data_IF_544281959196
#
_entry.id   IF_544281959196
#
_cell.length_a   1.000
_cell.length_b   1.000
_cell.length_c   1.000
_cell.angle_alpha   90.00
_cell.angle_beta   90.00
_cell.angle_gamma   90.00
#
_symmetry.space_group_name_H-M   'P 1'
#
loop_
_entity.id
_entity.type
_entity.pdbx_description
1 polymer ?
#
# COMPACT_ATOMS: atom_id res chain seq x y z
N UNK A 1 25.36 16.90 22.42
CA UNK A 1 24.73 16.36 22.74
C UNK A 1 22.81 16.86 21.94
N UNK A 2 22.78 17.76 21.54
CA UNK A 2 22.05 18.04 20.80
C UNK A 2 21.96 17.85 19.27
N UNK A 3 23.56 17.37 18.87
CA UNK A 3 23.32 16.44 17.24
C UNK A 3 23.26 15.00 17.58
N UNK A 4 23.69 14.33 18.60
CA UNK A 4 23.54 12.95 19.01
C UNK A 4 21.47 12.59 19.56
N UNK A 5 20.95 13.78 19.74
CA UNK A 5 19.72 13.39 20.23
C UNK A 5 18.94 13.52 18.64
N UNK A 6 19.22 15.00 17.79
CA UNK A 6 18.81 14.85 16.40
C UNK A 6 19.53 13.91 15.26
N UNK A 7 20.44 13.00 15.58
CA UNK A 7 20.74 11.77 15.01
C UNK A 7 19.98 10.67 15.26
N UNK A 8 19.73 10.35 16.73
CA UNK A 8 19.27 9.36 17.50
C UNK A 8 17.16 9.57 16.78
N UNK A 9 17.06 10.47 17.06
CA UNK A 9 15.92 10.78 16.53
C UNK A 9 15.57 10.92 14.73
N UNK A 10 16.63 10.88 13.92
CA UNK A 10 16.37 10.71 12.48
C UNK A 10 16.93 9.32 12.14
N UNK A 11 17.35 8.52 13.21
CA UNK A 11 17.68 6.97 13.15
C UNK A 11 16.79 6.76 13.62
N UNK A 12 15.70 6.96 14.40
CA UNK A 12 14.43 6.02 14.67
C UNK A 12 13.39 6.45 13.89
N UNK A 13 13.17 7.66 13.17
CA UNK A 13 12.30 8.28 11.96
C UNK A 13 12.60 7.47 11.02
N UNK A 14 14.11 7.07 10.72
CA UNK A 14 14.33 5.66 9.63
C UNK A 14 14.21 4.92 10.14
N UNK A 15 13.90 4.15 10.76
CA UNK A 15 13.79 2.73 11.55
C UNK A 15 12.49 2.70 12.35
N UNK A 16 11.28 3.59 11.47
CA UNK A 16 10.13 3.81 12.14
C UNK A 16 9.69 3.62 13.62
N UNK A 17 10.85 3.75 14.31
CA UNK A 17 10.50 2.73 16.04
C UNK A 17 10.05 4.93 16.88
N UNK A 18 10.05 5.68 16.34
CA UNK A 18 10.31 7.01 17.13
C UNK A 18 8.38 7.39 17.55
N UNK A 19 8.12 6.63 19.08
CA UNK A 19 6.46 6.76 19.42
C UNK A 19 6.26 7.85 20.26
N UNK A 20 5.63 8.68 20.05
CA UNK A 20 4.93 10.04 20.81
C UNK A 20 3.70 9.99 21.38
N UNK A 21 2.81 8.75 21.32
CA UNK A 21 1.55 8.80 21.84
C UNK A 21 0.22 9.13 20.91
N UNK A 22 -0.77 9.73 21.62
CA UNK A 22 -1.91 10.59 20.29
C UNK A 22 -1.34 11.55 19.48
N UNK A 23 -1.12 11.67 18.50
CA UNK A 23 -0.92 12.71 17.44
C UNK A 23 -2.08 13.63 17.00
N UNK A 24 -2.30 14.58 17.26
CA UNK A 24 -3.37 15.23 16.14
C UNK A 24 -2.65 15.56 14.87
N UNK A 25 -3.40 15.10 13.79
CA UNK A 25 -2.98 15.02 12.46
C UNK A 25 -3.55 16.75 11.95
N UNK A 26 -2.86 17.42 11.14
CA UNK A 26 -2.86 18.85 11.21
C UNK A 26 -2.97 18.89 9.55
N UNK A 27 -3.59 19.69 8.90
CA UNK A 27 -3.56 19.90 7.51
C UNK A 27 -4.49 21.36 6.77
N UNK A 28 -4.39 21.65 6.05
CA UNK A 28 -5.36 23.20 5.54
C UNK A 28 -6.79 22.69 5.51
N UNK A 29 -7.14 21.46 4.98
CA UNK A 29 -8.28 20.72 4.91
C UNK A 29 -8.36 19.36 5.33
N UNK A 30 -9.17 18.44 5.56
CA UNK A 30 -10.08 17.22 6.38
C UNK A 30 -11.13 16.88 6.05
N UNK A 31 -11.39 16.31 5.14
CA UNK A 31 -12.94 16.20 4.43
C UNK A 31 -13.06 14.63 4.75
N UNK A 32 -14.26 14.09 5.28
CA UNK A 32 -14.55 12.45 5.38
C UNK A 32 -15.13 12.26 4.18
N UNK A 33 -14.92 11.10 2.86
CA UNK A 33 -15.24 11.16 1.82
C UNK A 33 -16.36 9.70 2.03
N UNK A 34 -15.81 8.73 2.75
CA UNK A 34 -16.40 7.46 3.01
C UNK A 34 -16.60 6.95 4.62
N UNK A 35 -17.70 6.19 4.50
CA UNK A 35 -17.84 5.79 6.04
C UNK A 35 -18.61 4.35 6.15
N UNK A 36 -17.95 3.55 6.53
CA UNK A 36 -18.03 2.22 6.09
C UNK A 36 -18.30 1.65 7.65
N UNK A 37 -19.57 0.83 8.30
CA UNK A 37 -18.78 -0.08 9.46
C UNK A 37 -18.41 -1.23 9.22
N UNK A 38 -17.02 -1.79 10.18
CA UNK A 38 -16.45 -2.47 9.46
C UNK A 38 -16.46 -3.82 10.88
N UNK A 39 -16.97 -3.83 11.91
CA UNK A 39 -17.14 -4.52 13.02
C UNK A 39 -18.32 -4.31 14.23
N UNK A 40 -18.86 -5.02 14.79
CA UNK A 40 -20.18 -4.43 15.33
C UNK A 40 -19.82 -5.10 16.55
N UNK A 41 -19.54 -4.76 17.91
CA UNK A 41 -19.34 -5.70 18.90
C UNK A 41 -20.65 -6.36 19.55
N UNK A 42 -21.10 -7.47 19.61
CA UNK A 42 -21.83 -7.96 19.69
C UNK A 42 -22.50 -8.03 21.12
N UNK A 43 -21.78 -7.70 22.23
CA UNK A 43 -22.47 -7.56 23.37
C UNK A 43 -22.58 -5.98 23.98
N UNK A 44 -22.50 -5.17 23.37
CA UNK A 44 -22.08 -3.98 23.74
C UNK A 44 -23.22 -2.95 22.25
N UNK A 45 -23.34 -3.41 21.10
CA UNK A 45 -23.48 -2.99 20.12
C UNK A 45 -22.95 -1.68 19.31
N UNK A 46 -21.67 -1.80 19.98
CA UNK A 46 -20.90 -0.55 19.72
C UNK A 46 -20.60 -1.03 18.25
N UNK A 47 -19.88 0.43 17.08
CA UNK A 47 -19.18 0.30 16.11
C UNK A 47 -18.58 0.07 16.30
N UNK A 48 -17.23 -0.05 14.82
CA UNK A 48 -16.06 0.29 14.71
C UNK A 48 -16.38 0.50 13.29
N UNK A 49 -15.57 1.61 12.84
CA UNK A 49 -15.90 2.01 11.65
C UNK A 49 -14.76 2.74 10.60
N UNK A 50 -14.48 2.58 9.39
CA UNK A 50 -13.52 3.13 8.80
C UNK A 50 -14.01 4.06 7.77
N UNK A 51 -13.11 5.05 8.05
CA UNK A 51 -13.46 6.17 7.25
C UNK A 51 -12.34 6.84 6.17
N UNK A 52 -12.73 7.36 5.24
CA UNK A 52 -11.61 7.70 3.79
C UNK A 52 -11.78 9.15 4.12
N UNK A 53 -10.69 9.49 4.42
CA UNK A 53 -10.19 10.98 4.56
C UNK A 53 -9.96 11.30 3.17
N UNK A 54 -10.23 12.16 3.08
CA UNK A 54 -9.23 13.56 1.96
C UNK A 54 -8.68 14.37 2.76
N UNK A 55 -7.22 14.80 2.33
CA UNK A 55 -6.45 15.64 2.86
C UNK A 55 -5.87 16.62 1.98
N UNK A 56 -6.44 18.16 2.08
CA UNK A 56 -5.24 18.37 0.96
C UNK A 56 -4.39 19.78 2.25
N UNK A 57 -3.37 19.67 1.66
CA UNK A 57 -2.21 21.05 1.83
C UNK A 57 -2.22 21.64 1.27
N UNK A 58 -1.47 22.96 1.72
CA UNK A 58 -1.35 24.09 0.57
C UNK A 58 0.60 23.63 0.46
N UNK A 59 0.84 23.97 -1.05
CA UNK A 59 2.09 23.83 -1.17
C UNK A 59 3.07 25.12 -0.71
N UNK A 60 4.28 25.27 -0.47
CA UNK A 60 4.80 26.40 0.14
C UNK A 60 6.06 26.02 -0.12
N UNK A 61 6.56 25.97 -1.68
CA UNK A 61 7.94 25.29 -2.46
C UNK A 61 8.69 26.85 -2.06
N UNK A 62 10.09 26.11 -1.58
CA UNK A 62 11.06 26.89 -1.60
C UNK A 62 11.64 27.82 -2.23
N UNK A 63 11.37 29.21 -2.31
CA UNK A 63 11.87 30.53 -3.70
C UNK A 63 13.24 29.67 -3.98
N UNK A 64 13.39 30.25 -5.14
CA UNK A 64 14.77 30.28 -5.60
C UNK A 64 15.86 31.13 -5.40
N UNK A 65 15.57 32.09 -4.79
CA UNK A 65 16.37 33.20 -4.07
C UNK A 65 16.85 32.34 -2.70
N UNK A 66 15.76 31.74 -1.65
CA UNK A 66 16.27 31.44 -0.77
C UNK A 66 16.90 29.84 -0.79
N UNK A 67 16.59 29.07 -2.00
CA UNK A 67 17.34 28.17 -2.34
C UNK A 67 18.85 28.40 -2.67
N UNK A 68 19.15 29.62 -3.69
CA UNK A 68 20.96 30.12 -3.78
C UNK A 68 21.19 30.30 -2.38
N UNK A 69 20.07 31.08 -1.26
CA UNK A 69 21.06 31.06 -0.11
C UNK A 69 21.45 29.92 0.65
N UNK A 70 21.21 28.63 0.42
CA UNK A 70 21.81 27.60 0.55
C UNK A 70 22.99 27.23 0.87
N UNK A 71 22.84 27.52 -0.83
CA UNK A 71 24.11 27.38 -1.57
C UNK A 71 25.45 28.53 -1.46
N UNK A 72 25.27 29.47 -0.12
CA UNK A 72 26.65 30.42 0.16
C UNK A 72 27.05 29.05 1.32
N UNK A 73 26.59 27.86 1.83
CA UNK A 73 27.65 26.87 2.51
C UNK A 73 28.60 26.36 1.71
N UNK A 74 29.69 26.61 1.95
CA UNK A 74 31.11 26.07 1.11
C UNK A 74 30.60 25.06 0.89
N UNK A 75 30.06 24.17 1.48
CA UNK A 75 29.82 22.30 1.43
C UNK A 75 28.53 22.00 0.28
N UNK A 76 27.69 23.03 0.14
CA UNK A 76 26.67 22.89 -0.46
C UNK A 76 27.24 22.94 -1.86
N UNK A 77 26.09 22.35 -3.16
CA UNK A 77 26.42 22.11 -4.57
C UNK A 77 24.72 22.54 -5.30
N UNK A 78 25.51 23.09 -6.44
CA UNK A 78 23.85 23.49 -7.12
C UNK A 78 23.36 22.42 -8.18
N UNK A 79 22.53 21.88 -8.33
CA UNK A 79 22.65 20.73 -8.76
C UNK A 79 21.30 20.75 -10.15
N UNK A 80 21.92 20.34 -11.58
CA UNK A 80 20.46 19.97 -12.47
C UNK A 80 20.52 18.60 -12.89
N UNK A 81 19.64 18.12 -12.71
CA UNK A 81 19.48 16.42 -13.17
C UNK A 81 19.77 16.55 -14.82
N UNK A 82 20.63 15.83 -15.24
CA UNK A 82 20.70 15.96 -17.04
C UNK A 82 19.50 14.97 -17.78
N UNK A 83 19.08 14.15 -16.96
CA UNK A 83 18.20 13.25 -17.64
C UNK A 83 16.68 14.07 -17.56
N UNK A 84 16.19 14.12 -16.26
CA UNK A 84 14.50 15.04 -15.84
C UNK A 84 14.80 16.19 -16.04
N UNK A 85 16.01 17.32 -15.93
CA UNK A 85 15.94 18.68 -16.33
C UNK A 85 15.35 19.58 -14.85
N UNK A 86 15.22 18.53 -13.40
CA UNK A 86 15.08 18.94 -12.18
C UNK A 86 15.92 19.60 -11.53
N UNK A 87 15.75 20.81 -10.80
CA UNK A 87 17.40 21.05 -9.72
C UNK A 87 16.86 20.88 -8.17
N UNK A 88 18.26 20.62 -7.67
CA UNK A 88 18.35 20.36 -6.89
C UNK A 88 19.42 20.93 -5.54
N UNK A 89 19.80 21.48 -4.84
CA UNK A 89 20.43 21.95 -3.85
C UNK A 89 21.20 20.72 -3.18
N UNK A 90 22.46 20.45 -3.46
CA UNK A 90 22.95 19.22 -2.05
C UNK A 90 23.08 20.12 -1.15
N UNK A 91 23.56 19.53 -0.31
CA UNK A 91 23.75 19.52 1.31
C UNK A 91 24.77 18.39 1.72
N UNK A 92 25.61 18.42 2.67
CA UNK A 92 26.32 17.66 3.52
C UNK A 92 24.69 17.08 4.68
N UNK A 93 24.87 15.83 5.10
CA UNK A 93 24.27 15.64 6.06
C UNK A 93 24.72 14.43 7.07
N UNK A 94 24.49 14.20 8.47
CA UNK A 94 24.79 13.55 9.37
C UNK A 94 25.10 11.73 8.33
N UNK A 95 26.16 11.33 8.76
CA UNK A 95 26.10 10.10 8.51
C UNK A 95 25.36 9.02 9.09
N UNK A 96 25.57 7.61 8.85
CA UNK A 96 24.39 6.57 9.41
C UNK A 96 25.32 5.08 9.43
N UNK A 97 25.65 5.01 11.02
CA UNK A 97 26.10 3.67 11.18
C UNK A 97 25.21 2.54 10.31
N UNK A 98 25.76 1.93 10.03
CA UNK A 98 24.46 0.80 9.68
C UNK A 98 24.88 -0.66 10.85
N UNK A 99 24.27 -1.19 10.61
CA UNK A 99 24.07 -2.84 11.88
C UNK A 99 25.12 -3.69 11.82
N UNK A 100 26.29 -3.51 10.25
CA UNK A 100 27.61 -3.84 10.32
C UNK A 100 28.79 -3.42 10.86
N UNK A 101 28.42 -1.89 11.18
CA UNK A 101 29.06 -0.97 11.94
C UNK A 101 29.93 -0.34 10.90
N UNK A 102 29.48 -0.53 9.49
CA UNK A 102 29.80 0.77 8.59
C UNK A 102 29.33 1.71 8.63
N UNK A 103 30.31 2.84 8.56
CA UNK A 103 29.97 4.61 8.30
C UNK A 103 29.50 4.46 7.13
N UNK A 104 28.07 4.87 6.70
CA UNK A 104 27.31 5.09 5.79
C UNK A 104 26.86 7.06 4.80
N UNK A 105 28.36 7.48 4.55
CA UNK A 105 28.20 8.68 4.09
C UNK A 105 26.77 9.09 3.27
N UNK A 106 26.29 10.36 3.43
CA UNK A 106 25.28 10.69 2.82
C UNK A 106 24.85 12.31 2.83
N UNK A 107 24.24 12.51 1.86
CA UNK A 107 23.75 14.01 1.85
C UNK A 107 22.60 14.49 0.98
N UNK A 108 21.74 15.59 1.69
CA UNK A 108 20.68 16.01 1.58
C UNK A 108 20.65 16.45 0.24
N UNK A 109 19.52 16.43 -0.55
CA UNK A 109 19.16 17.18 -2.30
C UNK A 109 17.99 17.24 -1.34
N UNK A 110 17.77 19.09 -1.33
CA UNK A 110 17.16 19.93 -1.43
C UNK A 110 15.97 20.47 -2.39
N UNK A 111 15.07 20.38 -2.94
CA UNK A 111 13.93 20.66 -3.70
C UNK A 111 13.13 21.46 -3.43
N UNK A 112 12.42 22.06 -4.55
CA UNK A 112 10.95 22.55 -4.33
C UNK A 112 10.14 22.38 -3.14
N UNK A 113 9.65 21.17 -3.30
CA UNK A 113 8.65 20.77 -2.10
C UNK A 113 9.52 19.39 -1.66
N UNK A 114 10.64 18.96 -1.87
CA UNK A 114 11.22 17.36 -0.78
C UNK A 114 12.91 18.39 -0.47
N UNK A 115 13.12 17.26 0.85
CA UNK A 115 14.07 17.20 1.66
C UNK A 115 14.62 16.01 1.47
N UNK A 116 15.00 15.28 0.35
CA UNK A 116 15.95 14.14 0.53
C UNK A 116 17.18 13.64 0.92
N UNK A 117 17.51 12.53 1.66
CA UNK A 117 18.59 12.49 2.02
C UNK A 117 18.79 10.77 1.79
N UNK A 118 20.24 10.86 0.46
CA UNK A 118 20.31 9.64 0.08
C UNK A 118 22.08 9.55 0.40
N UNK A 119 22.57 7.83 0.15
CA UNK A 119 24.16 7.86 0.30
C UNK A 119 24.71 8.70 -0.55
N UNK A 120 26.03 8.79 -0.34
CA UNK A 120 26.74 9.40 -1.06
C UNK A 120 27.51 8.90 -2.68
N UNK A 121 27.44 7.83 -2.48
CA UNK A 121 27.56 6.57 -3.63
C UNK A 121 26.78 6.28 -4.32
N UNK A 122 25.12 6.41 -3.80
CA UNK A 122 24.14 6.20 -4.57
C UNK A 122 24.06 7.64 -5.31
N UNK A 123 24.04 8.95 -5.27
CA UNK A 123 24.44 10.02 -6.13
C UNK A 123 25.29 10.16 -7.19
N UNK A 124 26.34 9.07 -7.19
CA UNK A 124 27.21 8.68 -8.23
C UNK A 124 26.15 8.07 -9.26
N UNK A 125 25.88 7.33 -9.01
CA UNK A 125 24.79 6.43 -9.73
C UNK A 125 23.44 7.23 -10.69
N UNK A 126 23.61 8.50 -9.82
CA UNK A 126 22.15 9.36 -10.76
C UNK A 126 22.52 10.43 -11.64
N UNK A 127 21.49 11.00 -12.51
CA UNK A 127 21.78 12.12 -13.26
C UNK A 127 22.55 13.49 -12.99
N UNK A 128 22.79 13.34 -11.80
CA UNK A 128 22.59 15.08 -11.03
C UNK A 128 23.96 15.76 -11.43
N UNK A 129 23.81 16.93 -11.88
CA UNK A 129 25.43 17.41 -12.68
C UNK A 129 25.75 19.02 -11.98
N UNK A 130 26.56 19.11 -11.53
CA UNK A 130 26.79 20.56 -10.71
C UNK A 130 26.15 21.48 -12.28
N UNK A 131 25.64 22.72 -11.75
CA UNK A 131 25.28 23.45 -12.78
C UNK A 131 25.83 25.11 -11.95
N UNK A 132 25.65 26.20 -12.78
CA UNK A 132 25.83 27.26 -12.42
C UNK A 132 24.60 27.87 -12.05
N UNK A 133 24.70 28.87 -11.11
CA UNK A 133 23.59 29.45 -10.38
C UNK A 133 22.41 30.14 -11.05
N UNK A 134 22.46 30.49 -12.55
CA UNK A 134 22.08 31.22 -13.61
C UNK A 134 20.80 29.82 -13.56
N UNK A 135 21.85 28.82 -14.72
CA UNK A 135 20.51 27.68 -15.06
C UNK A 135 20.04 27.11 -13.89
N UNK A 136 20.80 26.82 -12.60
CA UNK A 136 20.11 26.51 -11.61
C UNK A 136 18.91 27.57 -11.29
N UNK A 137 18.62 28.55 -10.77
CA UNK A 137 18.05 29.14 -10.95
C UNK A 137 16.76 29.88 -11.86
N UNK A 138 17.12 29.25 -12.76
CA UNK A 138 15.92 29.18 -14.34
C UNK A 138 15.30 28.05 -13.77
N UNK A 139 15.86 26.55 -13.88
CA UNK A 139 15.39 25.81 -13.63
C UNK A 139 14.42 25.35 -12.16
N UNK A 140 14.93 25.91 -11.57
CA UNK A 140 14.29 25.94 -10.00
C UNK A 140 13.23 26.64 -10.12
N UNK A 141 13.19 27.97 -10.33
CA UNK A 141 11.95 29.14 -10.46
C UNK A 141 11.15 28.42 -11.72
N UNK A 142 11.37 27.82 -13.00
CA UNK A 142 10.46 26.91 -13.67
C UNK A 142 9.79 25.59 -12.81
N UNK A 143 10.11 24.85 -12.26
CA UNK A 143 9.87 23.68 -11.15
C UNK A 143 9.09 24.57 -10.10
N UNK A 144 9.14 25.63 -9.50
CA UNK A 144 8.48 26.59 -8.39
C UNK A 144 6.96 26.52 -8.72
N UNK A 145 7.17 27.53 -10.36
CA UNK A 145 5.91 27.99 -11.19
C UNK A 145 5.10 26.66 -11.72
N UNK A 146 5.60 25.07 -11.78
CA UNK A 146 4.07 24.40 -11.83
C UNK A 146 3.99 23.87 -11.03
N UNK A 147 4.35 23.86 -9.36
CA UNK A 147 4.09 23.69 -8.24
C UNK A 147 2.33 23.83 -7.81
N UNK A 148 1.36 22.91 -7.74
CA UNK A 148 0.14 23.57 -7.59
C UNK A 148 -0.42 24.56 -6.22
N UNK A 149 -0.94 25.05 -5.92
CA UNK A 149 -1.18 25.85 -4.65
C UNK A 149 -1.71 25.24 -3.80
N UNK A 150 -2.13 23.82 -3.96
CA UNK A 150 -2.72 22.50 -2.99
C UNK A 150 -1.93 21.25 -3.67
N UNK A 151 -2.07 20.26 -2.63
CA UNK A 151 -1.67 19.23 -3.08
C UNK A 151 -3.01 18.23 -2.26
N UNK A 152 -3.71 17.19 -2.81
CA UNK A 152 -4.56 16.25 -2.14
C UNK A 152 -3.85 15.12 -1.90
N UNK A 153 -4.72 14.47 -0.97
CA UNK A 153 -4.04 12.45 -0.72
C UNK A 153 -5.29 12.54 0.24
N UNK A 154 -5.61 11.03 0.02
CA UNK A 154 -6.37 10.14 0.91
C UNK A 154 -5.70 9.34 1.61
N UNK A 155 -5.91 8.69 2.98
CA UNK A 155 -5.59 8.05 3.73
C UNK A 155 -7.05 7.23 4.88
N UNK A 156 -6.84 6.65 5.27
CA UNK A 156 -8.16 5.38 5.63
C UNK A 156 -7.72 5.72 7.64
N UNK A 157 -8.42 5.95 8.09
CA UNK A 157 -8.64 5.80 9.83
C UNK A 157 -9.22 4.90 10.05
N UNK A 158 -9.07 3.58 11.10
CA UNK A 158 -10.59 2.97 12.22
C UNK A 158 -10.54 3.67 13.02
N UNK A 159 -11.78 3.78 13.49
CA UNK A 159 -12.29 4.67 14.71
C UNK A 159 -13.67 3.64 15.17
N UNK A 160 -13.36 4.13 16.22
CA UNK A 160 -14.99 3.64 17.50
C UNK A 160 -13.95 2.65 18.18
N UNK A 161 -14.72 1.51 18.82
CA UNK A 161 -14.47 0.38 19.37
C UNK A 161 -13.35 -0.40 18.83
N UNK A 162 -11.48 -0.03 19.23
CA UNK A 162 -10.64 -0.61 18.42
C UNK A 162 -10.38 -1.80 19.00
N UNK A 163 -10.37 -2.33 20.51
CA UNK A 163 -9.84 -3.41 21.21
C UNK A 163 -10.42 -4.83 20.73
N UNK A 164 -11.88 -4.94 20.17
CA UNK A 164 -12.35 -6.30 19.80
C UNK A 164 -11.89 -6.73 18.86
N UNK A 165 -10.73 -5.62 17.72
CA UNK A 165 -10.41 -6.22 16.19
C UNK A 165 -8.68 -5.54 16.16
N UNK A 166 -8.76 -5.59 17.50
CA UNK A 166 -7.14 -4.83 17.33
C UNK A 166 -5.93 -6.02 17.03
N UNK A 167 -6.48 -7.32 17.23
CA UNK A 167 -5.03 -7.87 16.78
C UNK A 167 -5.77 -8.31 14.81
N UNK A 168 -6.39 -7.68 14.44
CA UNK A 168 -6.62 -8.07 12.98
C UNK A 168 -6.32 -6.58 12.07
N UNK A 169 -5.94 -5.76 12.95
CA UNK A 169 -5.00 -4.55 12.18
C UNK A 169 -3.64 -4.65 11.62
N UNK A 170 -2.79 -4.07 11.04
CA UNK A 170 -1.05 -4.22 10.60
C UNK A 170 -0.61 -3.33 11.73
N UNK A 171 0.28 -4.42 12.08
CA UNK A 171 1.33 -3.92 13.06
C UNK A 171 2.26 -2.61 12.34
N UNK A 172 1.82 -2.23 11.36
CA UNK A 172 3.30 -1.42 10.70
C UNK A 172 3.11 0.07 11.28
N UNK A 173 2.15 0.66 11.92
CA UNK A 173 1.44 1.44 12.95
C UNK A 173 0.74 1.53 13.68
N UNK A 174 0.59 1.23 15.09
CA UNK A 174 0.36 1.23 15.84
C UNK A 174 -0.57 2.72 16.62
N UNK A 175 0.27 3.86 16.22
CA UNK A 175 -0.30 4.95 16.69
C UNK A 175 -1.77 5.54 15.93
N UNK A 176 -2.21 5.77 17.22
CA UNK A 176 -3.78 6.27 17.39
C UNK A 176 -3.35 7.82 16.77
N UNK A 177 -4.12 8.23 15.92
CA UNK A 177 -4.19 9.73 15.68
C UNK A 177 -5.57 10.37 15.81
N UNK A 178 -5.52 11.63 16.14
CA UNK A 178 -6.84 12.28 16.48
C UNK A 178 -6.22 13.52 15.10
N UNK A 179 -7.58 13.77 14.59
CA UNK A 179 -8.20 14.96 13.78
C UNK A 179 -9.75 15.69 13.64
N UNK A 180 -9.40 16.53 13.13
CA UNK A 180 -10.77 17.30 13.12
C UNK A 180 -11.07 18.00 11.36
N UNK A 181 -12.04 17.71 11.33
CA UNK A 181 -12.72 17.80 9.92
C UNK A 181 -13.18 19.04 9.98
N UNK A 182 -13.20 20.17 8.54
CA UNK A 182 -13.82 21.30 8.46
C UNK A 182 -14.68 21.76 9.07
N UNK A 183 -15.86 20.51 9.26
CA UNK A 183 -17.26 20.58 9.39
C UNK A 183 -17.04 20.25 11.52
N UNK A 184 -16.13 20.31 11.61
CA UNK A 184 -15.86 20.15 13.22
C UNK A 184 -16.33 18.94 13.67
N UNK A 185 -16.43 17.67 12.89
CA UNK A 185 -16.12 15.91 13.49
C UNK A 185 -14.81 15.97 13.88
N UNK A 186 -14.59 15.42 14.94
CA UNK A 186 -13.66 14.93 15.89
C UNK A 186 -13.51 13.64 15.88
N UNK A 187 -12.53 12.86 15.41
CA UNK A 187 -12.20 11.46 15.03
C UNK A 187 -11.08 11.32 15.53
N UNK A 188 -11.32 10.12 16.63
CA UNK A 188 -9.68 9.29 17.02
C UNK A 188 -10.07 7.94 16.62
N UNK A 189 -8.89 7.78 16.07
CA UNK A 189 -8.75 6.58 15.51
C UNK A 189 -6.81 5.74 14.80
N UNK A 190 -6.92 4.53 14.58
CA UNK A 190 -5.91 4.17 13.66
C UNK A 190 -5.51 4.29 12.27
N UNK A 191 -4.50 5.26 11.91
CA UNK A 191 -4.26 5.17 10.46
C UNK A 191 -3.96 4.10 9.81
N UNK A 192 -4.35 3.59 8.76
CA UNK A 192 -4.43 2.69 7.93
C UNK A 192 -3.71 3.13 6.82
N UNK A 193 -2.54 1.71 6.33
CA UNK A 193 -2.10 2.54 4.73
C UNK A 193 -2.05 1.73 3.96
N UNK A 194 -2.78 2.18 2.46
CA UNK A 194 -3.58 2.11 1.69
C UNK A 194 -3.05 0.71 1.04
N UNK A 195 -1.55 0.25 1.76
CA UNK A 195 -0.80 -0.93 1.15
C UNK A 195 -1.40 -2.35 1.50
N UNK A 196 -1.23 -1.58 3.01
CA UNK A 196 -2.29 -2.68 4.41
C UNK A 196 -3.87 -2.97 4.51
N UNK A 197 -4.23 -2.25 3.27
CA UNK A 197 -5.95 -2.43 3.32
C UNK A 197 -6.62 -3.26 3.09
N UNK A 198 -6.16 -3.80 2.28
CA UNK A 198 -6.44 -5.18 1.52
C UNK A 198 -5.90 -6.36 2.86
N UNK A 199 -5.45 -6.38 3.25
CA UNK A 199 -5.02 -7.30 4.36
C UNK A 199 -5.94 -7.20 5.69
N UNK A 200 -6.57 -5.66 5.76
CA UNK A 200 -7.96 -5.34 7.24
C UNK A 200 -8.80 -5.64 6.40
N UNK A 201 -9.41 -5.09 5.12
CA UNK A 201 -10.16 -5.91 4.78
C UNK A 201 -10.68 -7.09 5.17
N UNK A 202 -9.47 -8.02 4.28
CA UNK A 202 -9.58 -9.47 4.83
C UNK A 202 -9.52 -10.24 5.90
N UNK A 203 -8.70 -9.63 7.07
CA UNK A 203 -8.82 -9.81 8.26
C UNK A 203 -9.88 -9.65 9.34
N UNK A 204 -10.77 -8.21 8.82
CA UNK A 204 -12.01 -8.39 9.31
C UNK A 204 -13.45 -8.99 7.92
N UNK A 205 -13.04 -9.84 7.15
CA UNK A 205 -14.29 -9.88 6.12
C UNK A 205 -14.91 -8.89 5.58
N UNK A 206 -14.43 -8.03 5.26
CA UNK A 206 -14.89 -7.07 4.86
C UNK A 206 -14.62 -6.69 3.01
N UNK A 207 -13.82 -7.33 2.35
CA UNK A 207 -13.77 -7.46 1.04
C UNK A 207 -15.78 -7.87 0.88
N UNK A 208 -16.34 -6.76 0.06
CA UNK A 208 -17.39 -7.06 -0.60
C UNK A 208 -16.85 -8.37 -1.25
N UNK A 209 -17.14 -9.15 -1.27
CA UNK A 209 -17.40 -10.42 -1.87
C UNK A 209 -17.32 -10.03 -3.18
N UNK A 210 -16.52 -10.17 -3.88
CA UNK A 210 -16.43 -9.81 -5.56
C UNK A 210 -17.09 -11.01 -6.34
N UNK A 211 -18.62 -10.22 -6.49
CA UNK A 211 -19.70 -10.80 -6.61
C UNK A 211 -19.73 -10.84 -8.09
N UNK A 212 -19.35 -11.78 -8.33
CA UNK A 212 -18.90 -12.77 -9.81
C UNK A 212 -20.21 -13.49 -9.58
N UNK A 213 -21.01 -13.55 -10.48
CA UNK A 213 -22.02 -14.47 -10.58
C UNK A 213 -21.25 -15.97 -10.75
N UNK A 214 -21.77 -16.74 -10.80
CA UNK A 214 -21.08 -18.19 -10.77
C UNK A 214 -20.82 -18.77 -12.29
N UNK A 215 -22.09 -18.60 -13.49
CA UNK A 215 -22.01 -18.47 -15.09
C UNK A 215 -20.74 -17.33 -15.49
N UNK A 216 -20.82 -16.22 -14.79
CA UNK A 216 -19.69 -15.37 -15.57
C UNK A 216 -18.34 -15.86 -14.83
N UNK A 217 -17.75 -16.21 -13.43
CA UNK A 217 -17.10 -16.75 -13.13
C UNK A 217 -16.49 -18.20 -13.63
N UNK A 218 -17.73 -18.84 -13.85
CA UNK A 218 -17.30 -20.15 -14.89
C UNK A 218 -16.26 -20.05 -16.12
N UNK A 219 -17.73 -18.75 -17.36
CA UNK A 219 -16.73 -18.32 -18.37
C UNK A 219 -15.37 -17.39 -18.01
N UNK A 220 -15.18 -16.77 -17.04
CA UNK A 220 -14.15 -16.11 -17.12
C UNK A 220 -12.46 -16.86 -16.98
N UNK A 221 -13.00 -18.39 -16.37
CA UNK A 221 -12.08 -19.67 -15.77
C UNK A 221 -11.73 -20.22 -17.51
N UNK A 222 -13.31 -20.63 -17.91
CA UNK A 222 -13.13 -22.06 -18.94
C UNK A 222 -12.73 -21.14 -20.66
N UNK A 223 -13.00 -19.10 -20.58
CA UNK A 223 -12.98 -19.02 -21.77
C UNK A 223 -11.65 -18.34 -22.10
N UNK A 224 -11.31 -17.13 -20.75
CA UNK A 224 -10.45 -15.93 -20.58
C UNK A 224 -9.36 -16.47 -19.73
N UNK A 225 -9.32 -18.14 -19.26
CA UNK A 225 -8.03 -18.20 -18.55
C UNK A 225 -7.91 -17.79 -17.36
N UNK A 226 -8.79 -17.23 -16.53
CA UNK A 226 -8.86 -15.91 -15.18
C UNK A 226 -8.38 -17.37 -14.15
N UNK A 227 -7.79 -17.30 -13.07
CA UNK A 227 -7.27 -17.97 -12.15
C UNK A 227 -8.87 -16.83 -10.39
N UNK A 228 -9.23 -17.68 -10.03
CA UNK A 228 -10.61 -17.50 -9.13
C UNK A 228 -9.30 -18.12 -7.74
N UNK A 229 -9.65 -16.93 -6.94
CA UNK A 229 -8.84 -17.51 -5.63
C UNK A 229 -10.11 -17.48 -4.28
N UNK A 230 -10.12 -18.42 -3.94
CA UNK A 230 -11.39 -19.15 -2.99
C UNK A 230 -10.48 -18.67 -1.28
N UNK A 231 -11.77 -18.26 -0.55
CA UNK A 231 -11.20 -18.35 0.81
C UNK A 231 -10.78 -19.78 1.50
N UNK A 232 -9.59 -19.88 2.44
CA UNK A 232 -8.49 -21.19 2.15
C UNK A 232 -7.76 -21.37 1.56
N UNK A 233 -7.22 -20.80 1.05
CA UNK A 233 -6.16 -20.84 -0.50
C UNK A 233 -6.29 -21.68 -1.25
N UNK A 234 -7.86 -22.21 -1.16
CA UNK A 234 -8.32 -22.46 -2.86
C UNK A 234 -8.06 -21.66 -3.92
N UNK A 235 -7.77 -22.31 -5.04
CA UNK A 235 -8.26 -22.07 -6.40
C UNK A 235 -8.87 -21.86 -7.56
N UNK A 236 -9.04 -22.25 -8.42
CA UNK A 236 -9.70 -22.49 -9.17
C UNK A 236 -9.00 -21.83 -10.64
N UNK A 237 -8.58 -22.66 -11.62
CA UNK A 237 -7.79 -22.47 -13.30
C UNK A 237 -8.20 -22.92 -13.97
N UNK A 238 -8.20 -22.78 -15.30
CA UNK A 238 -7.80 -23.87 -16.04
C UNK A 238 -6.30 -24.70 -16.49
N UNK A 239 -6.62 -25.16 -16.54
CA UNK A 239 -5.31 -26.35 -16.77
C UNK A 239 -5.43 -27.33 -17.72
N UNK A 240 -4.71 -27.72 -18.29
CA UNK A 240 -4.21 -28.61 -19.38
C UNK A 240 -4.04 -30.22 -18.85
N UNK A 241 -4.81 -30.98 -19.08
CA UNK A 241 -4.57 -32.30 -18.67
C UNK A 241 -4.50 -33.54 -19.90
N UNK A 242 -3.44 -33.86 -20.25
CA UNK A 242 -3.49 -35.30 -21.62
C UNK A 242 -4.24 -33.90 -23.07
N UNK A 243 -3.92 -32.84 -23.07
CA UNK A 243 -4.45 -32.13 -24.54
C UNK A 243 -5.65 -31.75 -24.01
N UNK A 244 -6.78 -31.57 -22.60
CA UNK A 244 -8.21 -31.52 -22.82
C UNK A 244 -8.25 -30.11 -21.90
N UNK A 245 -8.40 -29.08 -22.24
CA UNK A 245 -8.78 -27.89 -21.03
C UNK A 245 -9.57 -28.32 -19.74
N UNK A 246 -9.19 -28.45 -18.68
CA UNK A 246 -10.21 -29.10 -17.65
C UNK A 246 -9.61 -27.66 -16.71
N UNK A 247 -11.32 -27.74 -16.04
CA UNK A 247 -11.04 -26.78 -14.60
C UNK A 247 -10.44 -27.29 -13.36
N UNK A 248 -9.55 -26.84 -12.90
CA UNK A 248 -8.71 -27.94 -11.43
C UNK A 248 -8.93 -26.95 -10.39
N UNK A 249 -9.38 -27.98 -9.00
CA UNK A 249 -9.41 -26.73 -7.61
C UNK A 249 -7.95 -27.32 -7.52
N UNK A 250 -7.22 -26.29 -6.84
CA UNK A 250 -6.24 -26.55 -6.34
C UNK A 250 -5.70 -25.70 -4.73
N UNK A 251 -4.81 -26.11 -3.81
CA UNK A 251 -4.84 -25.61 -2.44
C UNK A 251 -5.74 -26.15 -1.44
N UNK A 252 -6.68 -27.58 -1.63
CA UNK A 252 -7.19 -28.20 -0.55
C UNK A 252 -6.47 -28.88 0.16
N UNK A 253 -6.93 -29.34 1.43
CA UNK A 253 -6.43 -30.45 1.84
C UNK A 253 -7.06 -31.83 2.26
N UNK A 254 -5.91 -32.73 2.85
CA UNK A 254 -6.65 -34.23 2.59
C UNK A 254 -7.85 -34.28 3.14
N UNK A 255 -8.23 -33.52 4.39
CA UNK A 255 -9.24 -33.64 5.08
C UNK A 255 -10.65 -33.22 4.22
N UNK A 256 -10.48 -32.67 3.37
CA UNK A 256 -11.33 -31.69 2.59
C UNK A 256 -12.06 -32.33 1.56
N UNK A 257 -11.26 -33.53 1.41
CA UNK A 257 -11.33 -34.14 -0.43
C UNK A 257 -12.83 -35.04 -0.43
N UNK A 258 -13.14 -35.85 0.78
CA UNK A 258 -14.80 -36.23 0.75
C UNK A 258 -15.79 -35.22 0.38
N UNK A 259 -15.70 -34.22 1.06
CA UNK A 259 -16.26 -33.10 1.23
C UNK A 259 -16.79 -32.34 -0.11
N UNK A 260 -15.62 -31.85 -0.55
CA UNK A 260 -15.42 -31.90 -1.97
C UNK A 260 -15.64 -32.22 -3.02
N UNK A 261 -15.49 -33.92 -2.76
CA UNK A 261 -16.11 -34.81 -4.05
C UNK A 261 -17.71 -34.56 -3.96
N UNK A 262 -18.20 -34.45 -2.72
CA UNK A 262 -19.73 -34.90 -2.45
C UNK A 262 -20.39 -33.42 -3.38
N UNK A 263 -19.44 -32.40 -3.30
CA UNK A 263 -19.92 -30.88 -4.23
C UNK A 263 -20.08 -31.14 -5.53
N UNK A 264 -19.36 -32.72 -6.05
CA UNK A 264 -19.65 -33.43 -7.37
C UNK A 264 -18.25 -32.96 -8.03
N UNK A 265 -17.15 -32.31 -7.66
CA UNK A 265 -15.76 -32.32 -8.26
C UNK A 265 -15.46 -33.95 -8.15
N UNK A 266 -15.00 -33.97 -9.55
CA UNK A 266 -14.03 -35.30 -9.58
C UNK A 266 -12.49 -35.62 -9.31
N UNK A 267 -12.24 -36.50 -9.01
CA UNK A 267 -10.43 -36.75 -8.49
C UNK A 267 -9.72 -37.72 -9.34
N UNK A 268 -8.29 -37.33 -9.66
CA UNK A 268 -7.81 -37.92 -10.28
C UNK A 268 -6.35 -38.29 -9.61
N UNK A 269 -5.28 -39.01 -9.81
CA UNK A 269 -4.11 -38.97 -9.66
C UNK A 269 -3.29 -39.31 -10.82
N UNK A 270 -2.86 -37.87 -11.02
CA UNK A 270 -1.59 -37.34 -12.17
C UNK A 270 -0.42 -36.68 -11.65
N UNK A 271 0.75 -37.49 -12.25
CA UNK A 271 2.25 -37.34 -11.62
C UNK A 271 2.32 -37.81 -10.37
N UNK A 272 1.72 -38.56 -9.67
CA UNK A 272 1.72 -39.18 -8.64
C UNK A 272 0.89 -38.09 -7.63
N UNK A 273 0.14 -37.12 -8.19
CA UNK A 273 -0.66 -35.82 -6.71
C UNK A 273 -2.00 -35.97 -7.61
N UNK A 274 -3.09 -36.10 -5.80
CA UNK A 274 -3.96 -36.15 -6.01
C UNK A 274 -4.28 -34.61 -6.98
N UNK A 275 -5.66 -34.42 -7.87
CA UNK A 275 -6.03 -33.64 -8.56
C UNK A 275 -7.10 -33.54 -8.45
N UNK A 276 -8.04 -32.30 -7.95
CA UNK A 276 -9.49 -32.03 -7.85
C UNK A 276 -9.59 -31.11 -9.13
N UNK A 277 -10.66 -31.92 -10.23
CA UNK A 277 -11.71 -30.59 -10.91
C UNK A 277 -13.06 -30.81 -11.06
N UNK A 278 -13.23 -29.70 -11.31
CA UNK A 278 -15.12 -29.39 -11.42
C UNK A 278 -15.57 -29.68 -13.18
N UNK A 279 -16.23 -30.41 -13.46
CA UNK A 279 -16.42 -31.19 -14.62
C UNK A 279 -17.24 -29.97 -15.39
N UNK A 280 -16.58 -29.94 -17.09
CA UNK A 280 -16.77 -29.15 -18.29
C UNK A 280 -18.17 -29.39 -18.72
N UNK A 281 -19.29 -28.82 -17.53
CA UNK A 281 -20.41 -29.53 -17.89
C UNK A 281 -21.39 -28.86 -17.47
N UNK A 282 -22.88 -28.57 -17.79
CA UNK A 282 -23.89 -27.60 -17.88
C UNK A 282 -23.70 -27.66 -16.48
N UNK A 283 -23.35 -28.58 -14.99
CA UNK A 283 -23.26 -28.49 -13.97
C UNK A 283 -21.98 -27.34 -13.05
N UNK A 284 -21.19 -27.91 -14.27
CA UNK A 284 -19.96 -26.46 -13.69
C UNK A 284 -20.38 -25.11 -12.94
N UNK A 285 -21.17 -24.09 -13.33
CA UNK A 285 -21.36 -23.23 -12.69
C UNK A 285 -22.35 -23.39 -11.09
N UNK A 286 -23.39 -24.57 -11.38
CA UNK A 286 -23.64 -24.93 -9.90
C UNK A 286 -22.78 -25.27 -9.06
N UNK A 287 -21.56 -26.25 -9.31
CA UNK A 287 -20.87 -26.81 -8.47
C UNK A 287 -19.95 -25.11 -8.08
N UNK A 288 -19.75 -24.40 -8.89
CA UNK A 288 -19.10 -23.24 -8.42
C UNK A 288 -19.64 -22.19 -7.62
N UNK A 289 -20.84 -22.11 -7.55
CA UNK A 289 -21.92 -21.26 -6.55
C UNK A 289 -21.62 -22.33 -5.49
N UNK A 290 -21.69 -23.85 -5.44
CA UNK A 290 -21.79 -24.19 -3.96
C UNK A 290 -20.25 -24.48 -3.28
N UNK A 291 -19.36 -24.11 -4.30
CA UNK A 291 -17.75 -23.84 -3.42
C UNK A 291 -17.93 -22.51 -3.31
N UNK A 292 -18.64 -21.45 -3.89
CA UNK A 292 -18.61 -19.95 -3.24
C UNK A 292 -19.45 -20.04 -2.09
N UNK A 293 -20.62 -20.65 -1.97
CA UNK A 293 -21.29 -20.76 -0.43
C UNK A 293 -20.22 -21.06 0.61
N UNK A 294 -19.30 -22.09 0.29
CA UNK A 294 -18.29 -22.32 1.36
C UNK A 294 -17.22 -22.24 1.25
N UNK A 295 -17.00 -21.35 0.66
CA UNK A 295 -15.12 -20.90 0.47
C UNK A 295 -15.41 -19.32 -0.67
N UNK A 296 -15.93 -18.31 -0.30
CA UNK A 296 -16.19 -17.30 -0.78
C UNK A 296 -15.05 -16.72 -1.90
N UNK A 297 -15.37 -15.99 -3.01
CA UNK A 297 -13.98 -15.67 -4.53
C UNK A 297 -13.99 -14.13 -3.40
N UNK A 298 -12.56 -14.41 -2.97
CA UNK A 298 -11.79 -13.32 -2.56
C UNK A 298 -10.94 -12.50 -4.08
N UNK A 299 -10.59 -13.17 -4.88
CA UNK A 299 -9.91 -12.00 -6.17
C UNK A 299 -10.23 -13.10 -7.77
N UNK A 300 -10.02 -12.43 -8.48
CA UNK A 300 -9.96 -12.73 -9.83
C UNK A 300 -8.94 -12.35 -10.60
N UNK A 301 -8.23 -12.92 -11.11
CA UNK A 301 -6.27 -12.87 -11.44
C UNK A 301 -6.95 -13.16 -12.48
N UNK A 302 -6.88 -11.82 -13.94
CA UNK A 302 -7.08 -12.09 -15.55
C UNK A 302 -5.67 -13.05 -16.10
N UNK A 303 -5.76 -13.71 -17.25
CA UNK A 303 -4.40 -14.04 -17.54
C UNK A 303 -3.83 -13.80 -18.06
N UNK A 304 -2.48 -12.50 -17.44
CA UNK A 304 -1.94 -11.72 -18.46
C UNK A 304 -1.46 -12.52 -19.79
N UNK A 305 -2.03 -11.92 -20.67
CA UNK A 305 -0.63 -12.75 -21.93
C UNK A 305 0.97 -12.36 -21.54
N UNK A 306 1.49 -13.44 -21.52
CA UNK A 306 2.57 -13.23 -21.79
C UNK A 306 3.24 -13.07 -23.07
#
# INVERSE_FOLDING_TARGET
>A
FEELLASRIESAIAAGSYDVGVETLTADSLHITERRTIHTHAASGAETRLFKVLRRDRNRPLPAGDALALARDKRARLLVNAQSGRAAVQMPAPSLTLDDGEVQRRVRLVRPMARETIALDALDHTHWTEADAERFAATWTAEVAQVPEFTESAFHIVTGLLLPIWNRLPDESLRVYRLQTDDGERVIGRLISPAAMGEVCRALGLDDALTLAPNEAWSAVLTDGAVLHLAGGLTIRRATVMGVARVELAGFTDGAVDQLKALGLTSEIIAWRLRLFIPVTERGPAILAALFERSPLLRVVDRVAA
#
